data_IF_924473819155
#
_entry.id   IF_924473819155
#
_cell.length_a   1.000
_cell.length_b   1.000
_cell.length_c   1.000
_cell.angle_alpha   90.00
_cell.angle_beta   90.00
_cell.angle_gamma   90.00
#
_symmetry.space_group_name_H-M   'P 1'
#
loop_
_entity.id
_entity.type
_entity.pdbx_description
1 polymer ?
#
# COMPACT_ATOMS: atom_id res chain seq x y z
N UNK A 1 17.83 1.51 12.94
CA UNK A 1 17.10 2.18 13.07
C UNK A 1 15.66 1.85 12.03
N UNK A 2 14.88 0.56 12.55
CA UNK A 2 13.91 0.41 11.85
C UNK A 2 12.70 1.45 11.28
N UNK A 3 12.67 1.92 10.27
CA UNK A 3 11.90 2.84 9.52
C UNK A 3 10.68 2.63 9.14
N UNK A 4 9.98 3.24 10.27
CA UNK A 4 8.69 3.30 10.28
C UNK A 4 7.91 4.32 9.62
N UNK A 5 8.05 3.50 8.25
CA UNK A 5 7.21 4.41 6.96
C UNK A 5 5.92 4.42 6.93
N UNK A 6 5.32 5.60 7.06
CA UNK A 6 4.35 5.76 7.07
C UNK A 6 3.41 5.95 5.61
N UNK A 7 3.01 5.39 4.98
CA UNK A 7 2.66 5.01 3.42
C UNK A 7 1.02 5.49 3.63
N UNK A 8 0.85 6.43 2.69
CA UNK A 8 -0.23 7.24 2.23
C UNK A 8 -0.44 6.25 0.77
N UNK A 9 -1.64 5.81 1.20
CA UNK A 9 -2.75 5.04 -0.08
C UNK A 9 -3.98 5.61 -0.86
N UNK A 10 -4.15 5.86 -1.72
CA UNK A 10 -5.14 6.60 -2.73
C UNK A 10 -6.45 6.09 -3.08
N UNK A 11 -7.42 5.46 -2.54
CA UNK A 11 -8.45 4.48 -2.99
C UNK A 11 -9.14 4.91 -4.27
N UNK A 12 -9.72 4.20 -4.90
CA UNK A 12 -10.20 4.54 -5.93
C UNK A 12 -11.27 5.52 -5.88
N UNK A 13 -11.98 5.69 -4.51
CA UNK A 13 -12.69 6.17 -4.23
C UNK A 13 -12.33 7.57 -3.49
N UNK A 14 -11.11 7.86 -3.88
CA UNK A 14 -10.49 8.97 -3.30
C UNK A 14 -10.31 8.93 -1.97
N UNK A 15 -10.59 8.64 -1.08
CA UNK A 15 -10.06 8.21 0.22
C UNK A 15 -8.66 8.30 0.52
N UNK A 16 -7.76 8.68 1.50
CA UNK A 16 -6.31 8.38 1.83
C UNK A 16 -6.11 7.52 3.12
N UNK A 17 -5.83 6.74 3.00
CA UNK A 17 -5.64 6.19 4.33
C UNK A 17 -3.72 6.07 4.48
N UNK A 18 -3.61 6.47 5.83
CA UNK A 18 -2.31 6.33 6.26
C UNK A 18 -2.16 5.05 6.67
N UNK A 19 -1.02 4.25 6.62
CA UNK A 19 -1.20 3.01 7.26
C UNK A 19 1.18 2.15 7.19
N UNK A 20 1.37 1.85 7.92
CA UNK A 20 3.01 1.21 7.85
C UNK A 20 2.64 0.44 6.82
N UNK A 21 3.20 0.42 5.53
CA UNK A 21 3.65 -1.01 5.08
C UNK A 21 4.64 -1.48 5.38
N UNK A 22 4.40 -3.13 5.46
CA UNK A 22 5.61 -4.02 6.01
C UNK A 22 6.26 -4.69 4.59
N UNK A 23 4.74 -4.96 3.79
CA UNK A 23 5.79 -5.97 2.61
C UNK A 23 4.70 -5.79 1.72
N UNK A 24 4.94 -6.19 0.07
CA UNK A 24 4.28 -6.17 -0.59
C UNK A 24 3.74 -7.72 -1.80
N UNK A 25 2.72 -8.34 -1.63
CA UNK A 25 2.64 -9.25 -2.07
C UNK A 25 2.18 -9.79 -3.79
N UNK A 26 2.91 -10.06 -4.30
CA UNK A 26 1.64 -10.46 -6.02
C UNK A 26 0.98 -11.59 -5.77
N UNK A 27 -0.20 -11.83 -6.13
CA UNK A 27 -0.78 -13.30 -6.85
C UNK A 27 -1.57 -12.67 -7.55
N UNK A 28 -1.62 -13.98 -8.34
CA UNK A 28 -2.35 -13.96 -10.15
C UNK A 28 -2.57 -12.69 -10.38
N UNK A 29 -1.22 -12.37 -10.43
CA UNK A 29 -1.17 -10.81 -11.32
C UNK A 29 -2.49 -9.63 -10.61
N UNK A 30 -2.47 -9.78 -9.18
CA UNK A 30 -2.79 -8.71 -8.30
C UNK A 30 -1.80 -8.29 -7.19
N UNK A 31 -1.98 -7.45 -6.63
CA UNK A 31 -0.54 -7.21 -6.10
C UNK A 31 -1.41 -6.35 -4.62
N UNK A 32 -1.07 -6.53 -3.54
CA UNK A 32 -1.66 -6.85 -2.21
C UNK A 32 -0.16 -6.02 -1.52
N UNK A 33 -0.91 -4.64 -0.83
CA UNK A 33 0.02 -4.49 -0.06
C UNK A 33 -0.23 -4.71 1.47
N UNK A 34 1.16 -5.56 1.78
CA UNK A 34 0.49 -5.93 4.01
C UNK A 34 0.56 -4.37 4.41
N UNK A 35 0.05 -4.27 5.18
CA UNK A 35 0.19 -2.83 6.34
C UNK A 35 -0.25 -3.48 7.71
N UNK A 36 0.43 -2.69 8.37
CA UNK A 36 0.72 -2.65 10.33
C UNK A 36 -0.15 -1.67 10.37
N UNK A 37 -0.99 -1.32 11.33
CA UNK A 37 -2.14 -0.71 11.39
C UNK A 37 -2.31 -0.85 13.09
N UNK A 38 -1.65 -0.33 14.22
CA UNK A 38 -2.04 -0.52 15.72
C UNK A 38 -1.31 -1.91 16.14
N UNK A 39 -0.87 -2.46 14.95
CA UNK A 39 -0.06 -3.35 15.68
C UNK A 39 -0.71 -4.81 15.25
N UNK A 40 -1.67 -4.87 14.01
CA UNK A 40 -2.18 -5.67 13.54
C UNK A 40 -1.85 -5.47 12.18
N UNK A 41 -1.32 -6.78 11.09
CA UNK A 41 -1.07 -6.29 9.74
C UNK A 41 -2.19 -7.04 9.11
N UNK A 42 -2.66 -6.30 8.06
CA UNK A 42 -3.43 -6.20 7.23
C UNK A 42 -3.06 -6.07 5.82
N UNK A 43 -4.04 -6.77 4.72
CA UNK A 43 -3.79 -7.32 3.60
C UNK A 43 -4.46 -6.23 2.48
N UNK A 44 -4.06 -5.15 1.58
CA UNK A 44 -4.74 -4.55 1.20
C UNK A 44 -4.60 -4.49 -0.18
N UNK A 45 -5.80 -5.13 -0.74
CA UNK A 45 -5.67 -5.33 -2.86
C UNK A 45 -4.96 -3.63 -3.08
N UNK A 46 -4.14 -3.80 -3.72
CA UNK A 46 -3.64 -2.81 -4.75
C UNK A 46 -4.73 -2.56 -6.18
N UNK A 47 -5.58 -3.39 -6.15
CA UNK A 47 -6.71 -3.73 -7.56
C UNK A 47 -7.69 -2.43 -6.83
N UNK A 48 -8.08 -1.80 -6.11
CA UNK A 48 -8.43 -1.05 -5.71
C UNK A 48 -8.47 0.21 -4.93
N UNK A 49 -6.91 0.45 -5.21
CA UNK A 49 -5.97 1.75 -4.43
C UNK A 49 -5.61 2.03 -6.05
N UNK A 50 -5.85 3.58 -6.49
CA UNK A 50 -5.40 4.23 -7.81
C UNK A 50 -3.87 4.36 -7.25
N UNK A 51 -2.84 4.78 -6.31
CA UNK A 51 -1.53 5.22 -6.11
C UNK A 51 -1.43 4.62 -4.65
N UNK A 52 -0.03 4.49 -4.61
CA UNK A 52 0.57 4.15 -2.89
C UNK A 52 1.91 4.67 -3.15
N UNK A 53 2.30 5.58 -2.12
CA UNK A 53 3.66 6.46 -2.53
C UNK A 53 4.23 5.67 -1.11
N UNK A 54 5.63 5.18 -1.80
CA UNK A 54 6.89 4.38 -0.25
C UNK A 54 8.08 5.14 -0.35
N UNK A 55 7.96 6.04 0.41
CA UNK A 55 9.44 6.93 0.53
C UNK A 55 11.29 5.85 0.23
N UNK A 56 11.21 4.78 0.26
CA UNK A 56 12.20 3.97 0.25
C UNK A 56 12.23 3.15 -1.19
N UNK A 57 10.90 2.61 -1.47
CA UNK A 57 10.67 2.33 -3.06
C UNK A 57 10.21 3.19 -4.24
N UNK A 58 10.14 4.05 -3.74
CA UNK A 58 8.99 5.14 -4.52
C UNK A 58 7.53 4.91 -4.83
N UNK A 59 7.20 5.83 -5.47
CA UNK A 59 5.82 5.86 -6.03
C UNK A 59 5.33 4.89 -6.85
N UNK A 60 4.71 4.04 -6.34
CA UNK A 60 3.65 3.05 -7.03
C UNK A 60 2.20 3.21 -7.70
N UNK A 61 2.06 3.58 -9.00
CA UNK A 61 1.00 4.07 -9.38
C UNK A 61 0.20 2.48 -9.87
N UNK A 62 -0.72 2.48 -9.20
CA UNK A 62 -1.78 0.92 -9.79
C UNK A 62 -2.30 1.31 -10.62
N UNK A 63 -2.33 1.58 -12.19
CA UNK A 63 -3.50 1.47 -13.12
C UNK A 63 -2.83 0.51 -13.94
N UNK A 64 -4.14 -0.41 -14.12
CA UNK A 64 -4.63 -0.87 -14.95
C UNK A 64 -4.67 -0.71 -16.40
N UNK A 65 -3.13 -0.86 -17.24
CA UNK A 65 -3.04 -0.77 -18.42
C UNK A 65 -3.94 -1.88 -19.76
#
# INVERSE_FOLDING_TARGET
CQHHLMLTLELKDGEKLQAKASDLVSRKNVEYLVVEAAGETRELRLDKITSFSHPEIGTVVVSES
#
